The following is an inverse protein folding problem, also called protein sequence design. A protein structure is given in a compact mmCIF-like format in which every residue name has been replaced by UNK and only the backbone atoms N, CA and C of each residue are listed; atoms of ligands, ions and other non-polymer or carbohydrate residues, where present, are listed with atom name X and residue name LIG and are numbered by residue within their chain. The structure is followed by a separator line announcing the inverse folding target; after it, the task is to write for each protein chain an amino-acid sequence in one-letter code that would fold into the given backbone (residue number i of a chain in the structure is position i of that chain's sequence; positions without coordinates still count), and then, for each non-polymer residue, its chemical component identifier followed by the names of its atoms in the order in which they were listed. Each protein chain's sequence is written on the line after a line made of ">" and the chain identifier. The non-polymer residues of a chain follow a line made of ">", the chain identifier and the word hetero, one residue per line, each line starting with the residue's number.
data_IF_832910893175
#
_entry.id   IF_832910893175
#
_cell.length_a   1.000
_cell.length_b   1.000
_cell.length_c   1.000
_cell.angle_alpha   90.00
_cell.angle_beta   90.00
_cell.angle_gamma   90.00
#
_symmetry.space_group_name_H-M   'P 1'
#
loop_
_entity.id
_entity.type
_entity.pdbx_description
1 polymer ?
#
# COMPACT_ATOMS: atom_id res chain seq x y z
N UNK A 1 14.32 -10.01 -3.94
CA UNK A 1 13.92 -8.31 -4.04
C UNK A 1 13.72 -8.01 -5.72
N UNK A 2 12.86 -7.52 -5.97
CA UNK A 2 11.86 -6.96 -6.87
C UNK A 2 13.03 -5.89 -7.73
N UNK A 3 13.05 -5.96 -9.13
CA UNK A 3 14.06 -5.51 -9.62
C UNK A 3 13.26 -3.94 -9.94
N UNK A 4 13.67 -2.67 -10.32
CA UNK A 4 13.63 -1.68 -10.89
C UNK A 4 12.92 -1.59 -12.34
N UNK A 5 11.55 -1.57 -12.23
CA UNK A 5 10.95 -1.22 -13.70
C UNK A 5 9.94 -0.15 -13.30
N UNK A 6 9.68 0.66 -14.59
CA UNK A 6 8.42 1.50 -14.58
C UNK A 6 7.22 0.89 -13.79
N UNK A 7 6.90 -0.25 -14.45
CA UNK A 7 5.82 -0.73 -13.83
C UNK A 7 5.80 -1.40 -11.94
N UNK A 8 6.94 -1.67 -11.47
CA UNK A 8 7.29 -1.49 -10.28
C UNK A 8 7.28 -0.54 -9.40
N UNK A 9 8.44 0.57 -9.93
CA UNK A 9 7.60 1.63 -9.09
C UNK A 9 6.52 2.32 -8.99
N UNK A 10 5.67 2.21 -9.75
CA UNK A 10 4.36 2.19 -9.53
C UNK A 10 3.74 1.67 -9.01
N UNK A 11 3.78 0.23 -8.94
CA UNK A 11 3.14 -0.77 -8.42
C UNK A 11 3.66 -0.66 -6.73
N UNK A 12 4.93 -0.13 -6.19
CA UNK A 12 5.61 -0.16 -5.42
C UNK A 12 4.97 1.41 -4.61
N UNK A 13 4.58 2.17 -5.27
CA UNK A 13 3.99 3.90 -5.00
C UNK A 13 2.61 3.59 -4.83
N UNK A 14 1.74 2.76 -5.23
CA UNK A 14 0.52 2.43 -4.94
C UNK A 14 0.63 1.78 -3.62
N UNK A 15 1.44 0.74 -3.74
CA UNK A 15 0.91 0.09 -2.12
C UNK A 15 1.73 1.21 -0.49
N UNK A 16 2.99 2.02 -1.29
CA UNK A 16 2.92 2.87 -0.31
C UNK A 16 1.97 3.95 -0.02
N UNK A 17 0.95 4.28 -0.76
CA UNK A 17 0.07 5.22 -0.23
C UNK A 17 -1.24 3.76 0.19
N UNK A 18 -1.32 3.21 -0.01
CA UNK A 18 -2.08 2.65 0.50
C UNK A 18 -1.79 1.37 2.35
N UNK A 19 -0.31 1.43 2.39
CA UNK A 19 -0.02 1.14 3.62
C UNK A 19 -0.10 2.41 4.05
N UNK A 20 0.18 3.53 3.85
CA UNK A 20 -0.19 4.96 4.87
C UNK A 20 -1.36 5.13 5.28
N UNK A 21 -2.29 5.28 3.91
CA UNK A 21 -3.90 4.95 4.52
C UNK A 21 -4.25 4.12 6.04
N UNK A 22 -3.31 3.31 5.87
CA UNK A 22 -3.46 2.54 6.88
C UNK A 22 -3.42 2.64 8.73
N UNK A 23 -2.26 3.56 8.65
CA UNK A 23 -2.17 4.17 9.91
C UNK A 23 -3.09 5.23 10.73
N UNK A 24 -2.49 5.13 11.53
CA UNK A 24 -3.30 5.66 12.69
C UNK A 24 -3.85 6.87 11.97
N UNK A 25 -5.85 6.83 12.23
CA UNK A 25 -6.10 8.19 11.75
C UNK A 25 -6.77 8.52 13.08
N UNK A 26 -6.34 10.06 13.24
CA UNK A 26 -7.08 10.84 14.55
C UNK A 26 -7.70 11.34 13.81
N UNK A 27 -9.27 10.86 14.58
CA UNK A 27 -10.52 11.26 13.83
C UNK A 27 -10.59 12.63 14.32
N UNK A 28 -10.40 12.91 15.33
CA UNK A 28 -10.96 14.54 15.51
C UNK A 28 -9.94 15.80 15.28
N UNK A 29 -8.92 15.81 14.21
CA UNK A 29 -7.89 16.40 13.41
C UNK A 29 -7.27 15.80 12.09
N UNK A 30 -8.17 15.75 11.15
CA UNK A 30 -7.50 14.94 9.89
C UNK A 30 -6.75 15.37 9.28
N UNK A 31 -6.39 16.23 9.80
CA UNK A 31 -5.44 17.23 8.96
C UNK A 31 -3.59 17.13 9.41
N UNK A 32 -3.81 16.65 11.14
CA UNK A 32 -2.58 16.59 11.61
C UNK A 32 -2.48 15.02 11.49
N UNK A 33 -3.39 14.12 10.83
CA UNK A 33 -3.44 12.70 11.29
C UNK A 33 -2.19 12.31 10.52
N UNK A 34 -1.61 10.98 11.11
CA UNK A 34 -0.22 10.42 10.62
C UNK A 34 -0.51 9.61 9.07
N UNK A 35 -1.08 9.36 9.10
CA UNK A 35 -1.82 8.80 7.46
C UNK A 35 -1.75 9.51 6.59
N UNK A 36 -2.25 10.87 7.16
CA UNK A 36 -2.38 11.56 5.82
C UNK A 36 -1.07 12.40 5.44
N UNK A 37 -0.35 12.21 6.60
CA UNK A 37 0.69 12.79 6.80
C UNK A 37 2.17 11.94 5.59
N UNK A 38 1.91 10.76 6.21
CA UNK A 38 2.90 9.81 5.58
C UNK A 38 2.37 9.80 3.81
N UNK A 39 0.98 9.95 3.91
CA UNK A 39 0.44 9.76 2.28
C UNK A 39 0.52 11.00 1.16
N UNK A 40 1.31 12.35 1.50
CA UNK A 40 1.57 13.47 1.40
C UNK A 40 3.05 13.29 0.71
N UNK A 41 4.15 12.76 2.33
CA UNK A 41 5.16 12.55 1.97
C UNK A 41 5.31 12.18 1.03
N UNK A 42 5.13 10.49 0.66
CA UNK A 42 5.42 9.17 -0.77
C UNK A 42 5.14 10.22 -1.99
N UNK A 43 3.63 11.10 -1.91
CA UNK A 43 3.59 11.60 -3.30
C UNK A 43 4.54 13.22 -3.42
N UNK A 44 5.10 13.23 -2.31
CA UNK A 44 6.22 14.60 -2.75
C UNK A 44 7.23 14.22 -3.08
N UNK A 45 8.11 13.11 -2.23
CA UNK A 45 9.05 12.56 -2.47
C UNK A 45 9.52 11.31 -3.72
N UNK A 46 7.75 11.05 -4.22
CA UNK A 46 8.03 10.85 -6.07
C UNK A 46 7.87 11.46 -6.59
N UNK A 47 7.41 12.57 -6.65
CA UNK A 47 7.06 13.91 -7.85
C UNK A 47 8.51 14.41 -7.57
N UNK A 48 9.32 14.68 -6.40
CA UNK A 48 10.93 15.63 -6.39
C UNK A 48 11.69 14.43 -7.16
N UNK A 49 11.66 13.14 -7.11
CA UNK A 49 12.33 12.22 -7.95
C UNK A 49 11.69 12.12 -9.04
N UNK A 50 10.58 12.39 -9.96
CA UNK A 50 10.41 12.52 -11.54
C UNK A 50 10.89 12.58 -12.42
N UNK A 51 12.02 13.54 -12.12
CA UNK A 51 12.80 14.10 -13.66
C UNK A 51 13.95 13.53 -13.51
N UNK A 52 14.59 12.83 -12.15
CA UNK A 52 15.72 11.90 -12.75
C UNK A 52 15.70 10.93 -13.64
N UNK A 53 16.80 11.11 -14.57
CA UNK A 53 17.18 10.18 -15.62
C UNK A 53 17.93 9.08 -15.66
N UNK A 54 19.33 9.38 -14.60
CA UNK A 54 20.22 8.35 -14.33
C UNK A 54 19.45 7.16 -14.10
N UNK A 55 19.83 5.84 -14.49
CA UNK A 55 19.33 4.62 -14.05
C UNK A 55 19.94 3.95 -12.60
N UNK A 56 20.96 4.12 -12.49
CA UNK A 56 21.88 3.95 -11.33
C UNK A 56 21.29 4.78 -9.74
N UNK A 57 20.87 5.94 -10.34
CA UNK A 57 20.06 6.55 -9.00
C UNK A 57 18.66 6.39 -8.94
N UNK A 58 18.14 6.00 -10.18
CA UNK A 58 16.57 5.14 -10.28
C UNK A 58 16.37 4.09 -9.75
N UNK A 59 17.11 3.05 -9.67
CA UNK A 59 17.91 1.61 -9.31
C UNK A 59 17.71 2.13 -7.04
N UNK A 60 18.81 3.39 -6.99
CA UNK A 60 19.08 3.38 -5.33
C UNK A 60 18.05 4.04 -5.02
N UNK A 61 17.11 4.73 -5.22
CA UNK A 61 15.89 5.31 -4.92
C UNK A 61 14.70 4.54 -4.81
N UNK A 62 14.67 3.05 -5.79
CA UNK A 62 13.88 2.90 -5.80
C UNK A 62 13.80 1.47 -4.53
N UNK A 63 15.11 1.07 -4.57
CA UNK A 63 15.47 -0.03 -3.10
C UNK A 63 15.32 0.81 -2.19
N UNK A 64 15.48 2.13 -1.68
CA UNK A 64 15.14 3.00 -1.14
C UNK A 64 13.92 2.92 -0.30
N UNK A 65 13.21 3.03 -1.23
CA UNK A 65 11.54 3.09 -1.20
C UNK A 65 11.41 1.14 -0.89
N UNK A 66 12.34 0.12 -1.23
CA UNK A 66 11.50 -0.95 -1.01
C UNK A 66 11.73 -0.99 0.55
N UNK A 67 12.79 -0.32 0.84
CA UNK A 67 13.22 -0.78 2.64
C UNK A 67 12.03 0.31 3.66
N UNK A 68 11.80 1.78 3.19
CA UNK A 68 10.53 1.94 3.87
C UNK A 68 9.34 1.08 3.71
N UNK A 69 9.18 0.81 2.56
CA UNK A 69 7.50 -0.02 2.56
C UNK A 69 7.83 -0.86 3.61
N UNK A 70 9.17 -2.15 3.78
CA UNK A 70 8.87 -3.10 4.77
C UNK A 70 9.16 -2.53 5.98
N UNK A 71 9.61 -1.43 6.44
CA UNK A 71 9.58 -0.75 7.95
C UNK A 71 7.94 -0.54 7.69
N UNK A 72 7.57 0.67 7.15
CA UNK A 72 6.22 0.48 7.16
C UNK A 72 5.28 -0.37 7.26
N UNK A 73 5.59 -1.50 6.27
CA UNK A 73 4.25 -2.65 6.78
C UNK A 73 4.82 -3.64 8.04
N UNK A 74 5.61 -2.82 8.61
CA UNK A 74 6.36 -4.05 9.97
C UNK A 74 5.74 -3.37 11.37
N UNK A 75 5.58 -1.68 10.78
CA UNK A 75 4.66 -1.47 11.60
C UNK A 75 2.90 -1.27 11.42
N UNK A 76 2.64 -1.73 11.08
CA UNK A 76 1.44 -2.12 10.05
C UNK A 76 1.14 -3.57 10.72
N UNK A 77 1.93 -4.47 10.85
CA UNK A 77 1.73 -5.53 10.93
C UNK A 77 2.03 -6.04 13.22
N UNK A 78 2.46 -4.79 13.54
CA UNK A 78 3.02 -4.53 15.02
C UNK A 78 4.33 -5.89 15.54
N UNK A 79 4.83 -6.16 14.29
CA UNK A 79 6.04 -6.75 14.83
C UNK A 79 6.89 -6.77 16.08
N UNK A 80 7.03 -5.16 15.94
CA UNK A 80 7.55 -4.66 17.08
C UNK A 80 6.76 -4.48 18.84
N UNK A 81 5.51 -5.15 18.41
CA UNK A 81 4.91 -5.06 19.76
C UNK A 81 5.16 -6.63 20.44
N UNK A 82 5.55 -7.42 19.90
CA UNK A 82 5.82 -8.80 20.34
C UNK A 82 7.31 -8.65 21.06
N UNK A 83 8.88 -7.84 20.73
CA UNK A 83 9.43 -7.18 21.49
C UNK A 83 9.35 -6.58 22.89
N UNK A 84 8.18 -4.93 22.17
CA UNK A 84 7.69 -4.08 23.41
C UNK A 84 6.01 -3.82 23.51
N UNK A 85 5.73 -4.94 24.67
CA UNK A 85 4.49 -5.01 24.20
C UNK A 85 3.66 -3.47 25.49
N UNK A 86 4.33 -2.48 25.43
CA UNK A 86 3.69 -1.26 25.44
C UNK A 86 4.09 -0.09 24.57
N UNK A 87 4.25 -0.70 23.07
CA UNK A 87 4.40 0.40 21.79
C UNK A 87 3.13 0.44 21.35
N UNK A 88 3.09 1.99 20.76
CA UNK A 88 1.90 2.31 19.96
C UNK A 88 1.11 1.03 19.46
N UNK A 89 -0.01 0.79 19.74
CA UNK A 89 -0.44 -0.36 18.66
C UNK A 89 -1.68 0.40 17.72
N UNK A 90 -1.10 -0.18 16.58
CA UNK A 90 -2.19 0.27 15.37
C UNK A 90 -3.09 -1.01 15.87
N UNK A 91 -4.63 -0.28 15.40
CA UNK A 91 -5.72 -1.06 15.28
C UNK A 91 -5.97 -2.33 14.75
N UNK A 92 -6.21 -2.95 15.56
CA UNK A 92 -6.67 -4.64 15.02
C UNK A 92 -7.02 -4.74 13.69
N UNK A 93 -7.93 -4.05 13.18
CA UNK A 93 -8.33 -3.82 12.10
C UNK A 93 -7.64 -3.14 10.83
N UNK A 94 -6.49 -2.34 11.05
CA UNK A 94 -5.54 -2.07 10.42
C UNK A 94 -4.66 -2.86 9.52
N UNK A 95 -4.14 -3.56 10.57
CA UNK A 95 -2.99 -5.06 10.62
C UNK A 95 -4.22 -6.10 10.19
N UNK A 96 -5.14 -6.60 10.21
CA UNK A 96 -5.94 -7.33 9.20
C UNK A 96 -5.86 -6.78 7.89
N UNK A 97 -6.49 -5.40 7.53
CA UNK A 97 -6.45 -4.95 6.33
C UNK A 97 -5.09 -4.63 5.32
N UNK A 98 -3.93 -4.71 6.37
CA UNK A 98 -3.03 -4.60 5.85
C UNK A 98 -2.15 -5.79 5.36
N UNK A 99 -2.79 -7.04 5.67
CA UNK A 99 -2.48 -8.35 5.24
C UNK A 99 -3.12 -8.84 4.00
N UNK A 100 -4.50 -8.46 4.24
CA UNK A 100 -5.16 -8.38 2.55
C UNK A 100 -4.95 -7.67 1.72
N UNK A 101 -4.47 -6.43 1.77
CA UNK A 101 -4.44 -5.13 0.71
C UNK A 101 -3.29 -5.16 0.64
N UNK A 102 -2.07 -5.66 0.90
CA UNK A 102 -0.47 -5.80 0.88
C UNK A 102 -0.05 -7.25 0.09
N UNK A 103 -0.93 -8.19 0.22
CA UNK A 103 -0.61 -9.73 -0.15
C UNK A 103 -1.10 -9.44 -1.47
N UNK A 104 -0.27 -10.10 -2.76
CA UNK A 104 -0.64 -10.39 -4.09
C UNK A 104 -1.21 -11.48 -3.97
N UNK A 105 -0.90 -12.35 -3.38
CA UNK A 105 -2.09 -13.66 -3.13
C UNK A 105 -3.55 -13.49 -3.12
N UNK A 106 -3.68 -12.15 -2.16
CA UNK A 106 -5.49 -11.88 -1.70
C UNK A 106 -6.31 -10.76 -2.67
N UNK A 107 -4.80 -10.14 -3.48
CA UNK A 107 -5.50 -9.41 -4.66
C UNK A 107 -5.94 -9.88 -5.64
N UNK A 108 -4.67 -10.67 -6.02
CA UNK A 108 -5.17 -11.96 -7.22
C UNK A 108 -6.85 -12.54 -6.85
N UNK A 109 -7.22 -12.95 -5.81
CA UNK A 109 -8.24 -13.69 -5.36
C UNK A 109 -9.37 -12.67 -5.02
N UNK A 110 -9.10 -11.42 -5.16
CA UNK A 110 -10.14 -10.77 -5.09
C UNK A 110 -10.64 -9.73 -6.65
N UNK A 111 -9.80 -9.90 -7.17
CA UNK A 111 -9.62 -9.16 -8.38
C UNK A 111 -10.62 -10.16 -9.56
N UNK A 112 -10.18 -11.96 -9.02
CA UNK A 112 -10.68 -13.15 -9.55
C UNK A 112 -12.27 -12.71 -9.62
N UNK A 113 -12.44 -12.76 -8.22
CA UNK A 113 -14.25 -12.60 -7.52
C UNK A 113 -15.02 -11.65 -7.89
N UNK A 114 -14.12 -10.49 -8.18
CA UNK A 114 -14.96 -9.14 -8.48
C UNK A 114 -15.37 -9.36 -10.18
N UNK A 115 -14.47 -10.24 -11.38
CA UNK A 115 -14.38 -9.99 -12.43
C UNK A 115 -15.45 -11.28 -12.79
N UNK A 116 -15.52 -11.84 -11.99
CA UNK A 116 -16.44 -13.03 -11.96
C UNK A 116 -18.13 -12.63 -11.50
N UNK A 117 -18.61 -11.59 -10.61
CA UNK A 117 -19.37 -11.04 -10.35
C UNK A 117 -19.96 -9.84 -11.68
N UNK A 118 -19.22 -9.52 -12.24
CA UNK A 118 -19.46 -8.65 -13.33
C UNK A 118 -20.08 -9.38 -14.31
N UNK A 119 -19.03 -10.57 -14.79
CA UNK A 119 -19.12 -11.75 -15.84
C UNK A 119 -20.78 -12.34 -15.54
N UNK A 120 -20.89 -12.62 -14.37
CA UNK A 120 -22.36 -12.76 -13.56
C UNK A 120 -23.63 -11.96 -14.18
N UNK A 121 -23.18 -10.99 -13.32
CA UNK A 121 -24.32 -9.92 -13.80
C UNK A 121 -24.70 -9.08 -15.52
N UNK A 122 -23.20 -9.53 -16.03
CA UNK A 122 -23.62 -9.25 -17.66
C UNK A 122 -24.37 -10.43 -18.17
N UNK A 123 -24.11 -11.88 -17.45
CA UNK A 123 -24.63 -12.83 -18.14
C UNK A 123 -26.26 -12.35 -17.74
N UNK A 124 -27.06 -12.54 -16.44
CA UNK A 124 -27.98 -12.03 -16.04
C UNK A 124 -28.75 -11.22 -16.74
N UNK A 125 -28.22 -10.00 -17.69
CA UNK A 125 -28.91 -9.34 -18.15
C UNK A 125 -28.99 -9.33 -19.76
N UNK A 126 -28.22 -10.18 -20.33
CA UNK A 126 -27.93 -10.35 -21.88
C UNK A 126 -28.95 -11.46 -21.99
N UNK A 127 -29.04 -12.41 -21.10
CA UNK A 127 -29.90 -13.74 -22.03
C UNK A 127 -31.75 -13.60 -21.38
N UNK A 128 -32.14 -12.54 -21.48
CA UNK A 128 -33.27 -11.99 -21.96
C UNK A 128 -33.78 -11.75 -22.89
N UNK A 129 -33.89 -12.88 -23.73
CA UNK A 129 -34.17 -12.65 -25.05
C UNK A 129 -35.42 -13.67 -25.81
#
# INVERSE_FOLDING_TARGET
>A
MMSYTPSNCIHLYRDLLRAARLLLVDSARKDRSFSQVCRNQVRDRFRENKSVVDTQMKRYLFDQAQKEFSHLKSLLENDSLIKYPNTIRVLPEAAKKSKILLSTSSQEKIKSKKWGLIDRVISTFTNNK
#
